data_IF_938454420185
#
_entry.id   IF_938454420185
#
_cell.length_a   1.000
_cell.length_b   1.000
_cell.length_c   1.000
_cell.angle_alpha   90.00
_cell.angle_beta   90.00
_cell.angle_gamma   90.00
#
_symmetry.space_group_name_H-M   'P 1'
#
loop_
_entity.id
_entity.type
_entity.pdbx_description
1 polymer ?
#
# COMPACT_ATOMS: atom_id res chain seq x y z
N UNK A 1 -2.73 -35.57 -44.16
CA UNK A 1 -3.39 -33.94 -43.71
C UNK A 1 -4.02 -33.84 -42.53
N UNK A 2 -3.90 -34.96 -41.54
CA UNK A 2 -4.41 -35.24 -39.76
C UNK A 2 -3.76 -34.85 -39.48
N UNK A 3 -2.81 -34.80 -39.51
CA UNK A 3 -1.88 -34.96 -38.05
C UNK A 3 -1.29 -33.31 -38.08
N UNK A 4 -1.36 -32.42 -38.95
CA UNK A 4 -1.16 -31.02 -39.03
C UNK A 4 -1.97 -30.20 -38.30
N UNK A 5 -3.28 -30.18 -38.78
CA UNK A 5 -4.75 -29.94 -37.75
C UNK A 5 -4.16 -30.19 -36.40
N UNK A 6 -3.56 -31.47 -35.74
CA UNK A 6 -4.28 -32.29 -34.36
C UNK A 6 -2.43 -30.78 -33.64
N UNK A 7 -1.15 -30.76 -34.50
CA UNK A 7 -0.28 -29.94 -33.89
C UNK A 7 -1.00 -28.31 -33.46
N UNK A 8 -1.79 -27.95 -34.91
CA UNK A 8 -2.22 -26.40 -34.39
C UNK A 8 -3.05 -26.42 -33.25
N UNK A 9 -4.21 -27.11 -32.98
CA UNK A 9 -5.10 -27.18 -32.10
C UNK A 9 -4.18 -27.21 -30.82
N UNK A 10 -3.73 -27.95 -30.51
CA UNK A 10 -2.37 -28.19 -28.93
C UNK A 10 -1.68 -26.71 -29.21
N UNK A 11 -1.00 -26.56 -29.90
CA UNK A 11 -0.21 -25.07 -29.95
C UNK A 11 -1.37 -23.78 -29.25
N UNK A 12 -2.35 -23.85 -29.75
CA UNK A 12 -3.22 -22.59 -29.59
C UNK A 12 -3.61 -23.06 -28.38
N UNK A 13 -4.47 -24.52 -27.73
CA UNK A 13 -4.68 -24.34 -26.60
C UNK A 13 -3.41 -24.39 -25.14
N UNK A 14 -2.24 -24.71 -25.54
CA UNK A 14 -1.03 -24.54 -24.75
C UNK A 14 -0.78 -22.74 -24.69
N UNK A 15 -0.79 -21.83 -26.01
CA UNK A 15 -0.96 -20.14 -25.69
C UNK A 15 -1.76 -19.96 -24.63
N UNK A 16 -3.63 -20.39 -25.22
CA UNK A 16 -4.73 -19.56 -24.48
C UNK A 16 -4.22 -19.79 -23.14
N UNK A 17 -3.69 -21.46 -22.67
CA UNK A 17 -3.72 -21.87 -21.45
C UNK A 17 -2.63 -21.03 -20.45
N UNK A 18 -1.45 -20.20 -21.19
CA UNK A 18 -0.63 -19.91 -20.52
C UNK A 18 -0.97 -17.99 -20.43
N UNK A 19 -1.58 -17.92 -21.52
CA UNK A 19 -2.79 -16.48 -21.47
C UNK A 19 -3.53 -16.12 -20.39
N UNK A 20 -4.36 -17.37 -20.25
CA UNK A 20 -5.01 -17.48 -18.80
C UNK A 20 -4.11 -17.93 -17.31
N UNK A 21 -3.14 -18.12 -17.46
CA UNK A 21 -2.50 -18.61 -16.26
C UNK A 21 -1.85 -16.87 -16.41
N UNK A 22 -1.32 -16.04 -17.21
CA UNK A 22 -0.52 -15.13 -16.93
C UNK A 22 -2.04 -13.64 -16.33
N UNK A 23 -3.15 -13.95 -17.08
CA UNK A 23 -3.88 -13.20 -16.87
C UNK A 23 -4.32 -13.35 -15.22
N UNK A 24 -4.41 -14.76 -14.54
CA UNK A 24 -4.78 -14.65 -13.73
C UNK A 24 -3.86 -14.67 -12.43
N UNK A 25 -2.66 -14.40 -13.09
CA UNK A 25 -1.32 -13.96 -12.07
C UNK A 25 -1.42 -12.13 -12.23
N UNK A 26 -2.02 -11.93 -12.91
CA UNK A 26 -1.98 -10.38 -12.85
C UNK A 26 -2.86 -9.72 -11.78
N UNK A 27 -3.62 -10.65 -11.72
CA UNK A 27 -4.34 -10.11 -10.62
C UNK A 27 -4.12 -10.03 -9.58
N UNK A 28 -2.79 -9.26 -9.03
CA UNK A 28 -2.64 -8.95 -7.30
C UNK A 28 -4.14 -8.61 -6.36
N UNK A 29 -5.34 -9.57 -6.02
CA UNK A 29 -6.18 -9.15 -5.68
C UNK A 29 -6.07 -9.22 -3.90
N UNK A 30 -6.22 -8.43 -3.36
CA UNK A 30 -5.76 -7.85 -1.91
C UNK A 30 -6.92 -8.73 -1.15
N UNK A 31 -6.22 -9.77 -1.06
CA UNK A 31 -7.00 -11.33 -0.72
C UNK A 31 -8.15 -10.93 0.89
N UNK A 32 -7.01 -9.85 1.26
CA UNK A 32 -8.11 -9.47 2.59
C UNK A 32 -7.91 -8.55 3.36
N UNK A 33 -8.96 -7.30 3.60
CA UNK A 33 -8.89 -5.89 4.16
C UNK A 33 -9.56 -6.17 5.53
N UNK A 34 -8.43 -5.81 6.17
CA UNK A 34 -8.75 -5.38 7.23
C UNK A 34 -8.53 -4.22 8.31
N UNK A 35 -9.67 -3.67 9.07
CA UNK A 35 -10.01 -2.41 9.74
C UNK A 35 -9.61 -2.99 10.75
N UNK A 36 -8.51 -2.04 12.03
CA UNK A 36 -8.00 -1.70 13.05
C UNK A 36 -8.28 -0.44 13.37
N UNK A 37 -8.72 -0.45 14.68
CA UNK A 37 -8.76 0.89 15.79
C UNK A 37 -7.76 2.15 14.94
N UNK A 38 -8.55 2.81 14.73
CA UNK A 38 -7.70 4.43 14.42
C UNK A 38 -7.69 4.31 12.63
N UNK A 39 -9.11 3.77 12.20
CA UNK A 39 -9.19 3.79 10.78
C UNK A 39 -8.18 3.48 10.08
N UNK A 40 -6.91 2.02 10.55
CA UNK A 40 -6.07 1.83 9.47
C UNK A 40 -6.62 0.84 9.06
N UNK A 41 -6.41 0.68 7.66
CA UNK A 41 -6.72 -0.71 6.62
C UNK A 41 -5.88 -1.21 6.39
N UNK A 42 -5.14 -2.37 6.82
CA UNK A 42 -4.49 -3.61 6.30
C UNK A 42 -4.86 -4.15 4.98
N UNK A 43 -4.52 -3.78 4.03
CA UNK A 43 -4.95 -4.21 2.80
C UNK A 43 -4.48 -5.60 2.13
N UNK A 44 -3.52 -6.35 2.85
CA UNK A 44 -3.39 -7.64 2.83
C UNK A 44 -2.07 -7.59 1.80
N UNK A 45 -1.46 -8.53 1.31
CA UNK A 45 -0.22 -8.95 0.52
C UNK A 45 -0.45 -8.68 -0.97
N UNK A 46 0.58 -7.41 -1.28
CA UNK A 46 1.00 -6.50 -2.54
C UNK A 46 2.09 -7.62 -3.41
N UNK A 47 1.58 -7.51 -4.60
CA UNK A 47 2.43 -8.99 -5.45
C UNK A 47 3.71 -7.98 -6.39
N UNK A 48 4.64 -7.72 -5.98
CA UNK A 48 5.72 -7.17 -7.11
C UNK A 48 6.22 -7.65 -7.98
N UNK A 49 7.31 -6.73 -8.82
CA UNK A 49 7.38 -7.26 -9.97
C UNK A 49 8.58 -8.87 -10.66
N UNK A 50 8.21 -9.49 -9.35
CA UNK A 50 9.26 -11.32 -9.31
C UNK A 50 8.47 -11.56 -8.61
N UNK A 51 6.97 -11.27 -8.28
CA UNK A 51 6.23 -12.65 -7.79
C UNK A 51 6.03 -12.32 -5.98
N UNK A 52 7.43 -11.55 -5.38
CA UNK A 52 7.46 -11.23 -3.84
C UNK A 52 6.09 -10.94 -3.18
N UNK A 53 5.69 -11.88 -2.24
CA UNK A 53 4.34 -11.01 -1.59
C UNK A 53 4.91 -10.53 -0.38
N UNK A 54 4.21 -8.57 -0.37
CA UNK A 54 4.34 -7.62 0.70
C UNK A 54 3.42 -6.93 1.36
N UNK A 55 3.49 -7.14 2.37
CA UNK A 55 2.48 -6.23 3.43
C UNK A 55 2.24 -4.77 2.69
N UNK A 56 0.94 -4.54 2.64
CA UNK A 56 0.45 -2.88 2.24
C UNK A 56 -0.70 -2.54 3.72
N UNK A 57 0.10 -0.91 3.82
CA UNK A 57 -1.15 -0.57 4.57
C UNK A 57 -1.69 0.81 4.40
N UNK A 58 -2.95 1.81 4.80
CA UNK A 58 -3.22 2.12 4.01
C UNK A 58 -4.66 2.99 4.79
N UNK A 59 -4.75 4.53 5.50
CA UNK A 59 -6.03 4.85 5.38
C UNK A 59 -6.67 5.33 4.56
N UNK A 60 -7.74 5.41 4.51
CA UNK A 60 -8.38 5.72 3.50
C UNK A 60 -9.76 6.65 3.97
N UNK A 61 -10.35 8.29 3.67
CA UNK A 61 -11.11 8.80 4.29
C UNK A 61 -12.24 8.84 2.89
N UNK A 62 -13.40 9.23 3.09
CA UNK A 62 -13.95 9.55 1.45
C UNK A 62 -14.09 11.22 1.70
N UNK A 63 -13.97 11.62 0.83
CA UNK A 63 -13.84 13.14 0.42
C UNK A 63 -15.34 13.71 0.55
N UNK A 64 -15.87 13.47 1.09
CA UNK A 64 -17.44 13.93 1.78
C UNK A 64 -17.76 14.07 3.22
N UNK A 65 -16.29 14.32 3.93
CA UNK A 65 -15.79 15.18 5.08
C UNK A 65 -16.97 15.28 6.22
N UNK A 66 -16.54 14.63 7.12
CA UNK A 66 -17.46 15.08 8.84
C UNK A 66 -16.91 14.59 9.92
N UNK A 67 -16.07 13.66 9.45
CA UNK A 67 -15.38 12.69 10.71
C UNK A 67 -13.84 13.42 10.54
N UNK A 68 -12.96 13.37 11.73
CA UNK A 68 -11.92 13.27 12.18
C UNK A 68 -10.86 12.60 11.53
N UNK A 69 -9.62 13.05 10.89
CA UNK A 69 -8.82 12.14 10.76
C UNK A 69 -8.34 11.36 12.42
N UNK A 70 -8.35 9.89 12.00
CA UNK A 70 -7.98 9.59 13.21
C UNK A 70 -6.44 9.69 13.87
N UNK A 71 -6.58 9.26 15.08
CA UNK A 71 -5.13 9.23 15.88
C UNK A 71 -4.45 8.64 15.25
N UNK A 72 -3.36 9.08 14.40
CA UNK A 72 -2.60 8.57 13.76
C UNK A 72 -1.28 9.66 13.62
N UNK A 73 -0.21 8.94 13.70
CA UNK A 73 1.12 9.48 13.98
C UNK A 73 2.39 9.05 13.05
N UNK A 74 2.52 9.81 11.82
CA UNK A 74 3.74 9.37 10.88
C UNK A 74 4.79 9.64 11.51
N UNK A 75 5.90 8.45 11.69
CA UNK A 75 7.53 9.01 11.76
C UNK A 75 8.29 9.04 10.35
N UNK A 76 9.41 10.51 10.02
CA UNK A 76 9.64 10.57 9.44
C UNK A 76 11.10 10.89 9.65
N UNK A 77 12.24 9.61 9.93
CA UNK A 77 13.19 10.02 9.97
C UNK A 77 13.43 10.37 12.08
N UNK A 78 12.58 9.77 12.57
CA UNK A 78 12.12 10.00 13.80
C UNK A 78 11.40 11.07 14.10
N UNK A 79 11.64 11.94 13.20
CA UNK A 79 10.45 12.99 13.52
C UNK A 79 8.77 12.64 13.70
N UNK A 80 8.02 13.43 14.25
CA UNK A 80 6.64 12.62 14.36
C UNK A 80 5.95 13.71 13.61
N UNK A 81 4.52 13.39 13.14
CA UNK A 81 3.86 14.13 12.21
C UNK A 81 2.67 13.75 12.29
N UNK A 82 1.31 13.82 13.57
CA UNK A 82 0.72 13.53 13.52
C UNK A 82 -0.28 13.73 12.33
N UNK A 83 -1.26 12.83 11.50
CA UNK A 83 -2.09 13.30 10.30
C UNK A 83 -3.08 14.00 10.31
N UNK A 84 -3.41 14.64 11.61
CA UNK A 84 -4.29 16.12 11.72
C UNK A 84 -3.70 16.90 11.47
N UNK A 85 -2.36 16.76 11.94
CA UNK A 85 -1.29 18.22 11.28
C UNK A 85 -0.83 17.96 9.79
N UNK A 86 -0.37 17.05 9.09
CA UNK A 86 -0.30 17.10 7.75
C UNK A 86 -0.74 18.20 7.03
N UNK A 87 -0.11 18.98 6.31
CA UNK A 87 -0.20 19.91 5.39
C UNK A 87 0.11 19.72 3.94
N UNK A 88 -0.39 19.92 2.67
CA UNK A 88 0.22 19.96 1.47
C UNK A 88 1.62 20.60 1.61
N UNK A 89 1.93 21.76 2.24
CA UNK A 89 3.29 22.17 2.29
C UNK A 89 4.55 21.39 3.05
N UNK A 90 3.74 20.53 4.08
CA UNK A 90 4.86 19.92 4.66
C UNK A 90 4.98 18.31 4.03
N UNK A 91 4.36 17.89 3.11
CA UNK A 91 5.06 16.87 2.46
C UNK A 91 5.33 17.15 1.37
N UNK A 92 5.19 18.33 0.59
CA UNK A 92 5.81 19.03 -0.83
C UNK A 92 7.38 19.30 -0.19
N UNK A 93 6.99 19.54 0.33
CA UNK A 93 8.85 20.22 1.09
C UNK A 93 9.77 18.57 1.20
N UNK A 94 9.32 17.92 1.51
CA UNK A 94 9.73 16.51 1.34
C UNK A 94 9.69 15.32 -0.09
N UNK A 95 8.33 16.00 -0.79
CA UNK A 95 8.55 15.18 -1.89
C UNK A 95 8.50 15.70 -3.29
N UNK A 96 8.61 17.51 -3.08
CA UNK A 96 8.61 18.42 -3.98
C UNK A 96 6.95 18.77 -4.68
N UNK A 97 5.92 17.74 -4.66
CA UNK A 97 4.71 17.63 -5.13
C UNK A 97 3.96 17.58 -3.99
N UNK A 98 3.23 19.19 -3.31
CA UNK A 98 1.60 19.51 -2.84
C UNK A 98 0.61 18.42 -2.66
N UNK A 99 0.01 17.98 -3.78
CA UNK A 99 -1.22 17.16 -3.54
C UNK A 99 -1.13 15.62 -3.61
N UNK A 100 -0.42 14.80 -4.22
CA UNK A 100 -0.37 13.71 -3.92
C UNK A 100 1.27 13.68 -4.43
N UNK A 101 1.88 12.43 -4.00
CA UNK A 101 3.24 11.97 -4.17
C UNK A 101 3.70 10.73 -3.34
N UNK A 102 4.92 10.89 -3.03
CA UNK A 102 5.77 9.49 -3.43
C UNK A 102 7.05 9.80 -2.89
N UNK A 103 6.77 9.23 -1.80
CA UNK A 103 8.52 9.64 -0.94
C UNK A 103 8.64 7.93 -0.98
N UNK A 104 10.25 7.65 -0.90
CA UNK A 104 10.80 6.58 -0.44
C UNK A 104 12.06 6.97 0.87
N UNK A 105 11.89 6.39 1.57
CA UNK A 105 12.72 5.88 2.70
C UNK A 105 14.15 4.82 2.40
N UNK A 106 15.15 5.49 3.18
CA UNK A 106 16.47 4.19 2.87
C UNK A 106 16.11 3.28 3.35
N UNK A 107 15.30 2.53 3.87
CA UNK A 107 14.85 1.21 4.13
C UNK A 107 14.09 0.40 3.24
N UNK A 108 13.81 1.26 1.97
CA UNK A 108 12.99 0.72 0.92
C UNK A 108 11.80 0.57 1.12
N UNK A 109 11.19 1.67 2.08
CA UNK A 109 9.39 1.96 2.16
C UNK A 109 9.33 2.94 1.44
N UNK A 110 7.91 3.08 1.42
CA UNK A 110 7.17 4.04 0.21
C UNK A 110 6.10 4.40 1.18
N UNK A 111 6.23 5.90 1.21
CA UNK A 111 4.85 6.75 1.51
C UNK A 111 4.07 7.16 0.46
N UNK A 112 3.00 7.24 0.35
CA UNK A 112 2.09 7.19 -0.56
C UNK A 112 1.25 8.50 -0.06
N UNK A 113 0.62 9.49 -0.61
CA UNK A 113 -0.49 10.26 -0.07
C UNK A 113 -1.21 10.84 -1.12
N UNK A 114 -2.04 11.54 -0.36
CA UNK A 114 -3.32 12.71 -1.47
C UNK A 114 -4.17 13.58 -0.67
N UNK A 115 -3.96 14.38 -1.32
CA UNK A 115 -4.89 15.76 -0.36
C UNK A 115 -6.00 16.51 -1.49
N UNK A 116 -6.93 16.52 -1.13
CA UNK A 116 -8.06 17.11 -1.77
C UNK A 116 -8.63 18.31 -0.76
N UNK A 117 -8.60 19.17 -1.72
CA UNK A 117 -9.26 20.94 -1.03
C UNK A 117 -8.35 21.18 0.34
N UNK A 118 -7.26 21.16 0.44
CA UNK A 118 -6.28 21.20 1.32
C UNK A 118 -5.96 20.16 2.62
N UNK A 119 -6.87 19.17 2.63
CA UNK A 119 -6.81 18.16 3.47
C UNK A 119 -6.31 16.55 3.18
N UNK A 120 -5.58 16.28 3.59
CA UNK A 120 -5.17 14.63 3.72
C UNK A 120 -6.60 13.67 3.35
N UNK A 121 -6.39 12.94 2.28
CA UNK A 121 -7.88 12.31 1.91
C UNK A 121 -7.69 10.44 2.01
N UNK A 122 -5.85 10.18 1.50
CA UNK A 122 -5.40 8.77 1.76
C UNK A 122 -3.90 9.46 1.71
N UNK A 123 -3.53 7.76 2.53
CA UNK A 123 -2.14 7.60 2.90
C UNK A 123 -1.90 6.01 2.91
N UNK A 124 -0.72 5.73 2.22
CA UNK A 124 -0.65 4.87 2.61
C UNK A 124 1.10 4.21 2.99
N UNK A 125 1.80 2.94 3.22
CA UNK A 125 3.07 2.94 3.35
C UNK A 125 2.74 1.43 3.12
N UNK A 126 4.29 1.29 2.60
CA UNK A 126 4.75 -0.61 1.28
C UNK A 126 5.63 -0.27 1.55
N UNK A 127 5.94 -1.50 1.64
CA UNK A 127 7.60 -1.93 1.28
C UNK A 127 7.99 -1.63 -0.13
N UNK A 128 9.08 -1.56 -0.12
CA UNK A 128 9.45 -0.76 -1.55
C UNK A 128 11.19 -2.10 -2.09
N UNK A 129 9.98 -2.80 -2.90
CA UNK A 129 10.89 -3.67 -4.07
C UNK A 129 11.47 -3.29 -5.02
N UNK A 130 11.33 -2.49 -5.32
CA UNK A 130 11.45 -2.05 -6.97
C UNK A 130 12.23 -0.72 -7.10
N UNK A 131 12.96 -1.13 -8.31
CA UNK A 131 14.66 -0.06 -8.59
C UNK A 131 13.80 0.99 -7.99
N UNK A 132 14.02 2.34 -7.48
CA UNK A 132 14.09 3.74 -6.93
C UNK A 132 13.87 4.51 -7.93
N UNK A 133 14.75 4.31 -8.81
CA UNK A 133 14.94 5.14 -9.79
C UNK A 133 13.77 5.22 -11.25
N UNK A 134 12.74 4.23 -10.97
CA UNK A 134 11.80 3.89 -11.92
C UNK A 134 10.54 4.29 -11.23
N UNK A 135 10.54 4.54 -9.95
CA UNK A 135 9.18 5.81 -9.20
C UNK A 135 9.32 7.15 -9.14
N UNK A 136 10.86 7.66 -10.13
CA UNK A 136 11.19 8.64 -10.34
C UNK A 136 10.54 9.82 -8.44
N UNK A 137 11.21 9.17 -7.69
CA UNK A 137 11.08 9.93 -6.03
C UNK A 137 11.94 10.33 -5.73
N UNK A 138 11.78 11.82 -5.02
CA UNK A 138 12.47 11.87 -3.52
C UNK A 138 12.49 11.13 -2.03
N UNK A 139 13.96 10.26 -2.26
CA UNK A 139 14.20 9.61 -1.43
C UNK A 139 14.45 10.78 0.12
N UNK A 140 13.78 10.15 0.99
CA UNK A 140 13.94 11.47 2.58
C UNK A 140 14.64 10.62 3.03
N UNK A 141 15.76 11.08 3.86
CA UNK A 141 16.90 10.49 4.64
C UNK A 141 15.91 9.78 6.14
N UNK A 142 16.05 8.73 6.50
CA UNK A 142 15.74 8.24 7.46
C UNK A 142 14.48 7.22 7.45
N UNK A 143 13.43 6.59 8.16
CA UNK A 143 13.01 5.16 7.73
C UNK A 143 11.54 5.82 8.33
N UNK A 144 10.77 5.52 7.91
CA UNK A 144 8.55 5.41 7.89
C UNK A 144 8.44 4.75 8.84
N UNK A 145 7.95 5.39 10.01
CA UNK A 145 7.24 4.31 10.53
C UNK A 145 5.83 5.28 11.19
N UNK A 146 4.73 4.21 11.41
CA UNK A 146 2.99 4.86 11.88
C UNK A 146 3.22 4.23 13.28
N UNK A 147 2.51 5.00 14.25
CA UNK A 147 1.68 4.96 15.05
C UNK A 147 0.38 4.89 15.45
N UNK A 148 -0.19 4.23 16.30
CA UNK A 148 -1.88 4.16 15.90
C UNK A 148 -2.54 4.52 17.34
N UNK A 149 -3.44 5.77 17.30
CA UNK A 149 -3.70 5.83 18.89
C UNK A 149 -2.86 6.17 19.80
N UNK A 150 -1.68 6.71 19.85
CA UNK A 150 -1.34 6.94 20.85
C UNK A 150 -0.48 5.36 21.04
N UNK A 151 -0.05 4.25 20.45
CA UNK A 151 0.94 3.20 20.21
C UNK A 151 2.32 3.59 19.92
N UNK A 152 2.83 2.00 20.33
CA UNK A 152 3.97 1.93 19.92
C UNK A 152 4.69 2.11 17.82
N UNK A 153 5.20 3.04 17.89
CA UNK A 153 5.60 3.46 16.49
C UNK A 153 6.11 1.77 15.50
N UNK A 154 6.01 1.48 14.31
CA UNK A 154 6.05 0.10 13.90
C UNK A 154 6.55 0.84 12.22
N UNK A 155 7.88 0.34 11.45
CA UNK A 155 7.64 -0.42 10.19
C UNK A 155 7.38 -1.37 9.31
N UNK A 156 7.33 -1.21 8.06
CA UNK A 156 7.42 -2.36 6.79
C UNK A 156 8.42 -2.86 7.21
N UNK A 157 8.22 -4.64 7.01
CA UNK A 157 6.95 -5.45 6.51
C UNK A 157 6.69 -5.52 8.28
N UNK A 158 5.17 -5.54 8.55
CA UNK A 158 4.75 -5.75 9.71
C UNK A 158 3.76 -6.98 9.51
N UNK A 159 3.68 -7.74 10.60
CA UNK A 159 2.68 -9.22 9.88
C UNK A 159 1.27 -8.60 10.73
N UNK A 160 0.36 -9.65 10.26
CA UNK A 160 -1.34 -9.61 10.84
C UNK A 160 -1.25 -9.53 12.37
N UNK A 161 -0.54 -10.44 13.20
CA UNK A 161 -0.23 -10.93 14.29
C UNK A 161 0.36 -9.36 15.28
N UNK A 162 1.29 -9.00 14.65
CA UNK A 162 2.23 -7.85 15.16
C UNK A 162 0.75 -6.63 14.66
N UNK A 163 0.24 -6.28 13.75
CA UNK A 163 -0.71 -5.29 14.12
C UNK A 163 -1.65 -5.69 14.85
N UNK A 164 -2.46 -7.08 15.09
CA UNK A 164 -3.39 -7.44 16.59
C UNK A 164 -2.67 -6.86 17.41
N UNK A 165 -1.51 -7.01 18.06
CA UNK A 165 -0.40 -6.61 19.03
C UNK A 165 0.03 -5.29 19.13
N UNK A 166 -0.42 -4.37 18.10
CA UNK A 166 0.44 -2.92 17.79
C UNK A 166 -0.98 -1.96 18.28
N UNK A 167 -2.29 -2.66 17.32
CA UNK A 167 -3.19 -1.49 16.83
C UNK A 167 -4.39 -2.13 17.84
N UNK A 168 -4.27 -3.12 18.75
CA UNK A 168 -5.87 -3.86 18.50
C UNK A 168 -6.29 -5.36 17.89
N UNK A 169 -7.05 -5.93 18.20
CA UNK A 169 -8.34 -6.58 18.01
C UNK A 169 -9.16 -5.82 16.34
N UNK A 170 -8.89 -6.40 14.98
CA UNK A 170 -9.57 -5.59 14.23
C UNK A 170 -11.25 -5.26 14.26
N UNK A 171 -11.22 -4.11 14.06
CA UNK A 171 -13.06 -3.84 14.07
C UNK A 171 -13.55 -4.27 13.32
N UNK A 172 -13.40 -4.41 11.78
CA UNK A 172 -14.05 -5.06 10.74
C UNK A 172 -12.72 -6.01 9.64
N UNK A 173 -13.51 -7.45 9.63
CA UNK A 173 -12.58 -7.98 8.48
C UNK A 173 -13.29 -8.59 7.59
N UNK A 174 -13.00 -7.92 6.32
CA UNK A 174 -13.93 -7.89 5.00
C UNK A 174 -12.94 -9.32 4.01
N UNK A 175 -13.74 -10.06 3.80
CA UNK A 175 -13.21 -10.81 2.22
C UNK A 175 -13.56 -10.17 1.32
N UNK A 176 -13.09 -9.39 0.46
CA UNK A 176 -13.71 -8.90 -0.79
C UNK A 176 -12.34 -9.23 -2.22
N UNK A 177 -12.54 -10.31 -2.59
CA UNK A 177 -12.15 -10.82 -3.81
C UNK A 177 -12.70 -9.72 -4.39
N UNK A 178 -11.68 -9.15 -5.49
CA UNK A 178 -11.72 -8.01 -6.46
C UNK A 178 -11.70 -9.02 -7.77
N UNK A 179 -12.33 -9.16 -8.70
CA UNK A 179 -11.79 -9.79 -10.10
C UNK A 179 -12.22 -8.27 -10.19
#
# INVERSE_FOLDING_TARGET
MKTWLIRGAVIILVITLLAVIRAGVLGAVCKRRTQYPGGLTFLGHSTGLFGTQYDRLAMWKSPTYTDPLPAMTLYIGGQPYPLASLTEDILASLSGMARHGNLLDAEGSILRYKFRGGRLTWISLEAAFSDPRREGRNVVSGTFQISVNDGPPFSLPVTHADLVRLCGRPEKSGWEIAN
#
